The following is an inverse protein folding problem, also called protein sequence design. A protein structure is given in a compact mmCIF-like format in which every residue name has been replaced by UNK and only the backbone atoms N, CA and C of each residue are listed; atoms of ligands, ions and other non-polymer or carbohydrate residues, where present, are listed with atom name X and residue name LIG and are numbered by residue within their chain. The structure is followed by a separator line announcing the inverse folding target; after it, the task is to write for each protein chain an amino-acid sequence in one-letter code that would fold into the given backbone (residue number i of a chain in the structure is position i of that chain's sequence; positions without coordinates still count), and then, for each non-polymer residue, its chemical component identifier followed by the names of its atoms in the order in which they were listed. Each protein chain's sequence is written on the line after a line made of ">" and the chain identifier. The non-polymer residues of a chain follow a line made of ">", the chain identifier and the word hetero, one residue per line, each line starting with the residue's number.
data_IF_585874136088
#
_entry.id   IF_585874136088
#
_cell.length_a   1.000
_cell.length_b   1.000
_cell.length_c   1.000
_cell.angle_alpha   90.00
_cell.angle_beta   90.00
_cell.angle_gamma   90.00
#
_symmetry.space_group_name_H-M   'P 1'
#
loop_
_entity.id
_entity.type
_entity.pdbx_description
1 polymer ?
#
# COMPACT_ATOMS: atom_id res chain seq x y z
N UNK A 1 15.89 2.09 -8.39
CA UNK A 1 15.27 2.93 -8.13
C UNK A 1 15.69 3.31 -6.58
N UNK A 2 15.62 4.72 -5.81
CA UNK A 2 15.62 5.61 -5.04
C UNK A 2 14.42 4.87 -3.72
N UNK A 3 14.70 5.31 -2.66
CA UNK A 3 13.78 4.76 -1.64
C UNK A 3 12.35 5.69 -1.75
N UNK A 4 12.26 7.04 -2.18
CA UNK A 4 11.04 7.26 -2.74
C UNK A 4 10.17 7.06 -3.68
N UNK A 5 10.99 6.05 -5.08
CA UNK A 5 10.56 5.43 -6.09
C UNK A 5 9.81 4.26 -5.39
N UNK A 6 10.37 3.26 -4.67
CA UNK A 6 10.32 2.19 -3.73
C UNK A 6 8.46 2.02 -3.06
N UNK A 7 8.71 3.29 -2.61
CA UNK A 7 7.04 3.68 -1.77
C UNK A 7 6.00 4.11 -2.74
N UNK A 8 6.48 4.71 -3.43
CA UNK A 8 5.69 5.25 -4.28
C UNK A 8 5.00 3.21 -5.53
N UNK A 9 5.72 3.02 -5.48
CA UNK A 9 5.93 1.58 -6.39
C UNK A 9 4.50 0.81 -5.74
N UNK A 10 5.46 0.83 -4.41
CA UNK A 10 4.59 0.04 -3.47
C UNK A 10 3.14 0.34 -3.29
N UNK A 11 3.07 1.63 -2.99
CA UNK A 11 1.74 2.19 -3.15
C UNK A 11 0.25 1.76 -4.02
N UNK A 12 1.16 1.93 -5.38
CA UNK A 12 0.85 1.57 -6.25
C UNK A 12 0.20 0.14 -6.54
N UNK A 13 1.25 -0.66 -6.45
CA UNK A 13 0.94 -1.84 -5.92
C UNK A 13 -0.24 -2.35 -4.98
N UNK A 14 -0.25 -1.77 -3.55
CA UNK A 14 -1.06 -2.60 -2.96
C UNK A 14 -2.47 -1.96 -3.48
N UNK A 15 -2.69 -0.70 -4.41
CA UNK A 15 -4.05 -0.18 -4.92
C UNK A 15 -4.46 -1.12 -5.66
N UNK A 16 -3.64 -1.44 -6.85
CA UNK A 16 -3.52 -2.88 -7.93
C UNK A 16 -4.33 -3.74 -7.59
N UNK A 17 -3.55 -4.36 -5.88
CA UNK A 17 -4.26 -5.71 -5.39
C UNK A 17 -5.30 -5.40 -5.60
N UNK A 18 -6.10 -4.10 -4.52
CA UNK A 18 -6.93 -3.80 -3.80
C UNK A 18 -8.54 -4.17 -5.07
N UNK A 19 -7.90 -3.20 -6.11
CA UNK A 19 -8.66 -3.46 -7.40
C UNK A 19 -9.16 -4.59 -8.02
N UNK A 20 -8.33 -5.19 -8.55
CA UNK A 20 -8.17 -6.43 -8.90
C UNK A 20 -8.91 -7.29 -7.86
N UNK A 21 -8.99 -7.27 -6.69
CA UNK A 21 -10.03 -8.17 -5.46
C UNK A 21 -11.32 -7.22 -5.54
N UNK A 22 -11.40 -5.88 -6.15
CA UNK A 22 -12.66 -5.83 -6.45
C UNK A 22 -13.33 -4.80 -4.53
N UNK A 23 -12.45 -5.00 -4.34
CA UNK A 23 -12.54 -4.47 -2.63
C UNK A 23 -12.41 -2.86 -2.68
N UNK A 24 -13.39 -2.25 -2.05
CA UNK A 24 -13.86 -0.79 -1.56
C UNK A 24 -12.46 -0.49 -0.74
N UNK A 25 -11.68 0.69 -0.69
CA UNK A 25 -10.94 1.56 0.37
C UNK A 25 -11.64 1.49 1.49
N UNK A 26 -12.58 1.93 2.16
CA UNK A 26 -13.40 1.68 2.91
C UNK A 26 -13.45 0.40 3.54
N UNK A 27 -13.60 -0.26 2.89
CA UNK A 27 -13.32 -2.12 3.80
C UNK A 27 -11.99 -2.41 4.34
N UNK A 28 -11.26 -2.16 3.29
CA UNK A 28 -9.97 -2.41 3.80
C UNK A 28 -9.07 -1.02 5.22
N UNK A 29 -9.09 -0.05 4.45
CA UNK A 29 -9.00 0.81 5.70
C UNK A 29 -9.72 0.57 7.22
N UNK A 30 -10.98 -0.20 7.02
CA UNK A 30 -11.64 -0.54 8.61
C UNK A 30 -11.45 -2.00 9.07
N UNK A 31 -10.75 -2.63 8.10
CA UNK A 31 -10.45 -3.83 8.50
C UNK A 31 -8.89 -3.84 9.21
N UNK A 32 -8.28 -2.89 8.95
CA UNK A 32 -6.72 -2.57 9.63
C UNK A 32 -6.64 -1.43 10.33
N UNK A 33 -7.77 -1.09 10.87
CA UNK A 33 -8.44 -0.37 11.83
C UNK A 33 -7.33 1.55 11.14
N UNK A 34 -7.91 1.73 10.17
CA UNK A 34 -7.35 3.06 9.57
C UNK A 34 -8.37 3.83 9.05
N UNK A 35 -8.16 5.06 8.53
CA UNK A 35 -8.78 6.11 8.15
C UNK A 35 -9.24 6.12 6.83
N UNK A 36 -10.50 5.91 6.33
CA UNK A 36 -10.37 5.68 4.85
C UNK A 36 -10.20 6.56 3.90
N UNK A 37 -9.82 7.97 4.55
CA UNK A 37 -9.20 8.84 3.74
C UNK A 37 -7.64 8.90 3.81
N UNK A 38 -7.46 8.02 4.89
CA UNK A 38 -5.82 7.93 4.98
C UNK A 38 -5.52 6.47 4.24
N UNK A 39 -5.90 5.54 3.78
CA UNK A 39 -5.91 4.97 2.62
C UNK A 39 -6.03 5.52 1.28
N UNK A 40 -6.79 6.23 0.95
CA UNK A 40 -7.35 6.99 0.02
C UNK A 40 -5.87 7.67 -0.76
N UNK A 41 -5.29 8.86 0.50
CA UNK A 41 -4.08 9.58 0.59
C UNK A 41 -2.93 8.87 0.34
N UNK A 42 -2.54 7.18 0.78
CA UNK A 42 -1.62 6.27 0.91
C UNK A 42 -1.78 6.03 -0.70
N UNK A 43 -3.07 5.33 -1.18
CA UNK A 43 -2.99 4.66 -2.25
C UNK A 43 -2.81 5.83 -3.72
N UNK A 44 -3.34 6.76 -3.45
CA UNK A 44 -2.89 7.84 -4.81
C UNK A 44 -1.72 8.72 -4.31
N UNK A 45 -0.97 8.43 -3.40
CA UNK A 45 0.16 9.23 -2.75
C UNK A 45 0.31 10.97 -2.74
N UNK A 46 -1.09 10.97 -2.40
CA UNK A 46 -1.51 12.10 -1.92
C UNK A 46 -1.16 12.28 -0.31
N UNK A 47 -0.44 11.96 0.38
CA UNK A 47 0.54 12.06 1.37
C UNK A 47 2.01 12.36 1.54
N UNK A 48 2.44 13.60 1.97
CA UNK A 48 3.59 13.62 2.02
C UNK A 48 4.84 12.95 2.72
N UNK A 49 4.05 11.93 3.15
CA UNK A 49 5.13 11.12 4.08
C UNK A 49 4.42 9.53 4.08
N UNK A 50 4.75 8.34 3.94
CA UNK A 50 4.23 7.04 3.93
C UNK A 50 5.28 6.16 5.12
N UNK A 51 4.25 6.11 5.86
CA UNK A 51 5.01 5.34 7.15
C UNK A 51 5.54 3.43 6.95
N UNK A 52 6.31 3.01 7.28
CA UNK A 52 6.48 1.91 6.99
C UNK A 52 5.59 1.00 8.12
N UNK A 53 5.02 1.47 9.19
CA UNK A 53 4.05 1.27 9.83
C UNK A 53 2.42 1.24 9.00
N UNK A 54 2.26 2.06 8.14
CA UNK A 54 1.15 2.57 7.63
C UNK A 54 1.30 1.08 6.45
N UNK A 55 2.18 0.63 5.91
CA UNK A 55 2.79 -0.01 4.59
C UNK A 55 2.71 -1.36 5.15
N UNK A 56 2.94 -1.61 6.38
CA UNK A 56 2.65 -2.89 6.92
C UNK A 56 1.42 -3.55 7.54
N UNK A 57 0.89 -2.11 7.59
CA UNK A 57 -0.46 -2.98 8.07
C UNK A 57 -1.46 -3.64 6.60
N UNK A 58 -1.13 -2.64 5.52
CA UNK A 58 -1.87 -2.82 4.01
C UNK A 58 -1.62 -4.04 3.66
N UNK A 59 -0.10 -4.41 3.25
CA UNK A 59 0.78 -5.99 3.59
C UNK A 59 0.17 -6.73 4.04
N UNK A 60 0.31 -7.02 5.62
CA UNK A 60 -0.36 -7.97 6.20
C UNK A 60 -2.13 -8.32 5.55
N UNK A 61 -2.83 -7.25 5.46
CA UNK A 61 -4.00 -7.15 4.68
C UNK A 61 -4.38 -8.37 3.67
N UNK A 62 -3.17 -8.05 2.84
CA UNK A 62 -2.86 -8.41 1.41
C UNK A 62 -2.11 -9.90 1.37
N UNK A 63 -1.60 -10.89 2.34
CA UNK A 63 -0.59 -11.38 2.39
C UNK A 63 0.59 -11.50 2.10
N UNK A 64 1.11 -10.34 1.65
CA UNK A 64 2.38 -9.88 0.90
C UNK A 64 3.63 -9.49 2.06
N UNK A 65 4.87 -9.74 2.13
CA UNK A 65 5.77 -8.91 2.40
C UNK A 65 6.17 -8.15 1.86
N UNK A 66 7.24 -7.45 2.41
CA UNK A 66 8.20 -5.86 1.38
C UNK A 66 9.17 -6.82 0.78
N UNK A 67 9.37 -8.20 1.36
CA UNK A 67 10.29 -8.86 0.58
C UNK A 67 9.79 -8.91 -1.10
N UNK A 68 8.50 -9.41 -1.23
CA UNK A 68 7.98 -9.91 -2.28
C UNK A 68 8.23 -8.67 -3.02
N UNK A 69 7.65 -7.58 -2.90
CA UNK A 69 7.81 -6.33 -3.60
C UNK A 69 8.86 -6.08 -3.89
N UNK A 70 10.21 -6.06 -2.89
CA UNK A 70 11.51 -5.63 -3.34
C UNK A 70 11.78 -6.51 -4.40
N UNK A 71 11.86 -7.85 -4.37
CA UNK A 71 12.59 -8.63 -5.32
C UNK A 71 11.94 -8.70 -6.75
N UNK A 72 10.75 -8.11 -6.83
CA UNK A 72 10.02 -8.08 -7.98
C UNK A 72 10.36 -6.86 -8.70
N UNK A 73 10.75 -6.08 -7.84
CA UNK A 73 11.51 -4.46 -8.64
C UNK A 73 13.00 -4.50 -8.65
N UNK A 74 14.02 -5.58 -8.44
CA UNK A 74 15.06 -5.26 -8.58
C UNK A 74 16.09 -4.80 -9.50
N UNK A 75 15.61 -4.49 -10.59
CA UNK A 75 16.06 -4.25 -11.51
C UNK A 75 15.62 -2.88 -12.36
#
# INVERSE_FOLDING_TARGET
>A
MDNQEMILGLCKELKSIREARGIKQVKVARAIGMDPPLLSRIENMNKPTVTLMELSRILEYYNMTLYDFIEANKD
#
